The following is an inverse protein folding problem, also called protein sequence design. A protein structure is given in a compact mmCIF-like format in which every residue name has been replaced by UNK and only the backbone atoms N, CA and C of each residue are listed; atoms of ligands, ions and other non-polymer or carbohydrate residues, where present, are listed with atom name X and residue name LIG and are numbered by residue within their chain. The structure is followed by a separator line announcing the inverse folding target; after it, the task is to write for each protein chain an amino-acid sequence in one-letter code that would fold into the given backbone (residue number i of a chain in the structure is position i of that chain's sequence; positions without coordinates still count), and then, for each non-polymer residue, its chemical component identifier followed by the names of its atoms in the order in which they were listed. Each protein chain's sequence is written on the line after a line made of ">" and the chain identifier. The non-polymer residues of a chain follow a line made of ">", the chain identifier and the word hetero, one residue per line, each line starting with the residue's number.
data_IF_181991561894
#
_entry.id   IF_181991561894
#
_cell.length_a   1.000
_cell.length_b   1.000
_cell.length_c   1.000
_cell.angle_alpha   90.00
_cell.angle_beta   90.00
_cell.angle_gamma   90.00
#
_symmetry.space_group_name_H-M   'P 1'
#
loop_
_entity.id
_entity.type
_entity.pdbx_description
1 polymer ?
#
# COMPACT_ATOMS: atom_id res chain seq x y z
N UNK A 1 8.12 39.11 -17.25
CA UNK A 1 9.32 38.90 -17.69
C UNK A 1 9.44 37.93 -16.22
N UNK A 2 8.95 36.36 -16.23
CA UNK A 2 9.20 36.24 -14.74
C UNK A 2 9.75 34.88 -14.10
N UNK A 3 10.48 34.65 -14.23
CA UNK A 3 11.25 33.26 -13.08
C UNK A 3 11.87 31.90 -13.85
N UNK A 4 12.75 31.25 -13.82
CA UNK A 4 13.36 30.11 -13.36
C UNK A 4 13.61 30.30 -12.02
N UNK A 5 12.79 29.01 -11.45
CA UNK A 5 14.46 28.32 -10.69
C UNK A 5 14.08 26.66 -11.23
N UNK A 6 14.66 26.09 -11.40
CA UNK A 6 14.93 24.41 -11.71
C UNK A 6 15.87 23.86 -10.47
N UNK A 7 15.04 23.08 -9.63
CA UNK A 7 16.27 22.01 -8.94
C UNK A 7 14.80 21.08 -8.63
N UNK A 8 15.63 19.87 -9.88
CA UNK A 8 15.19 18.43 -10.27
C UNK A 8 16.10 17.77 -8.77
N UNK A 9 14.88 17.80 -7.70
CA UNK A 9 15.62 16.89 -6.60
C UNK A 9 14.47 15.51 -6.53
N UNK A 10 14.84 14.21 -6.43
CA UNK A 10 13.82 13.56 -6.27
C UNK A 10 12.83 14.06 -4.58
N UNK A 11 11.69 13.62 -4.79
CA UNK A 11 10.46 13.73 -3.99
C UNK A 11 11.07 12.73 -2.56
N UNK A 12 12.19 12.71 -1.94
CA UNK A 12 12.14 12.37 -0.71
C UNK A 12 11.44 13.34 0.33
N UNK A 13 10.15 12.93 0.96
CA UNK A 13 9.24 13.54 2.14
C UNK A 13 10.39 15.05 2.75
N UNK A 14 10.05 16.19 2.48
CA UNK A 14 10.64 17.54 3.82
C UNK A 14 10.29 16.77 4.98
N UNK A 15 10.61 15.83 5.26
CA UNK A 15 10.48 15.64 7.33
C UNK A 15 11.32 15.52 7.63
N UNK A 16 11.89 16.67 8.44
CA UNK A 16 13.44 16.84 9.36
C UNK A 16 12.96 16.20 10.65
N UNK A 17 13.00 14.48 10.46
CA UNK A 17 12.53 14.07 11.42
C UNK A 17 14.18 13.91 12.29
N UNK A 18 13.93 13.98 13.48
CA UNK A 18 15.37 13.26 14.54
C UNK A 18 15.93 11.81 14.12
N UNK A 19 16.76 11.77 14.23
CA UNK A 19 17.38 10.31 14.06
C UNK A 19 16.81 9.29 15.22
N UNK A 20 16.49 8.06 13.98
CA UNK A 20 15.83 6.94 14.67
C UNK A 20 14.45 6.91 14.73
N UNK A 21 13.27 8.30 14.54
CA UNK A 21 11.96 7.93 13.77
C UNK A 21 12.19 7.38 12.43
N UNK A 22 11.25 6.72 12.72
CA UNK A 22 10.10 5.75 11.67
C UNK A 22 9.23 5.63 11.63
N UNK A 23 8.07 5.24 10.28
CA UNK A 23 7.30 5.18 10.07
C UNK A 23 6.91 3.89 10.49
N UNK A 24 5.93 3.42 11.39
CA UNK A 24 5.48 2.48 11.85
C UNK A 24 4.05 2.22 12.64
N UNK A 25 3.20 2.34 11.65
CA UNK A 25 2.38 2.62 12.27
C UNK A 25 1.46 1.63 12.46
N UNK A 26 0.57 1.73 13.44
CA UNK A 26 -0.02 0.19 13.69
C UNK A 26 -1.88 0.12 12.52
N UNK A 27 -2.07 -0.96 12.72
CA UNK A 27 -3.45 -1.50 11.67
C UNK A 27 -4.16 -0.55 11.78
N UNK A 28 -4.68 -0.56 13.25
CA UNK A 28 -5.89 0.30 13.17
C UNK A 28 -5.23 2.27 12.42
N UNK A 29 -3.85 2.88 12.72
CA UNK A 29 -3.75 4.04 12.35
C UNK A 29 -3.29 4.11 10.83
N UNK A 30 -3.04 3.03 10.34
CA UNK A 30 -3.09 3.10 8.88
C UNK A 30 -4.60 2.93 7.69
N UNK A 31 -5.79 2.44 8.63
CA UNK A 31 -7.06 2.31 8.78
C UNK A 31 -7.46 3.51 8.28
N UNK A 32 -7.84 3.84 9.51
CA UNK A 32 -8.44 5.35 10.23
C UNK A 32 -7.64 6.44 9.86
N UNK A 33 -6.21 7.09 9.57
CA UNK A 33 -6.17 8.21 9.58
C UNK A 33 -5.18 8.15 8.08
N UNK A 34 -4.94 6.77 7.14
CA UNK A 34 -4.55 7.33 6.03
C UNK A 34 -5.26 6.92 5.64
N UNK A 35 -6.04 5.22 5.30
CA UNK A 35 -6.69 4.50 3.84
C UNK A 35 -7.96 5.66 3.98
N UNK A 36 -8.82 5.86 5.04
CA UNK A 36 -10.14 6.59 5.69
C UNK A 36 -9.98 7.87 5.35
N UNK A 37 -9.01 8.22 5.63
CA UNK A 37 -8.36 10.03 5.25
C UNK A 37 -8.44 10.06 3.95
N UNK A 38 -7.72 9.49 2.86
CA UNK A 38 -7.48 9.44 1.70
C UNK A 38 -8.55 9.00 1.06
N UNK A 39 -9.43 8.35 1.43
CA UNK A 39 -11.26 8.04 0.70
C UNK A 39 -11.96 9.06 0.87
N UNK A 40 -11.77 9.68 2.19
CA UNK A 40 -12.88 11.00 2.31
C UNK A 40 -12.10 12.16 1.97
N UNK A 41 -10.68 11.89 1.14
CA UNK A 41 -10.17 13.40 0.80
C UNK A 41 -10.18 14.52 2.28
N UNK A 42 -9.77 13.86 3.04
CA UNK A 42 -9.57 13.94 4.44
C UNK A 42 -7.98 14.58 4.29
N UNK A 43 -7.21 15.71 4.71
CA UNK A 43 -5.67 15.68 4.73
C UNK A 43 -5.13 14.81 5.69
N UNK A 44 -3.87 13.94 4.81
CA UNK A 44 -3.02 12.80 5.58
C UNK A 44 -1.92 13.74 6.80
N UNK A 45 -2.06 13.02 7.95
CA UNK A 45 -1.05 13.10 8.93
C UNK A 45 0.33 13.91 8.61
N UNK A 46 0.86 12.89 7.71
CA UNK A 46 1.59 13.08 7.20
C UNK A 46 1.65 12.54 4.92
N UNK A 47 2.47 12.83 4.23
CA UNK A 47 2.42 12.39 2.97
C UNK A 47 3.70 11.72 2.45
N UNK A 48 3.58 10.39 3.63
CA UNK A 48 4.87 9.40 3.22
C UNK A 48 4.62 8.36 2.68
N UNK A 49 2.94 8.30 2.26
CA UNK A 49 2.61 7.03 1.80
C UNK A 49 2.89 7.71 -0.14
N UNK A 50 3.38 6.80 -1.30
CA UNK A 50 2.90 7.18 -1.95
C UNK A 50 1.86 6.39 -3.57
N UNK A 51 1.36 7.17 -4.24
CA UNK A 51 0.25 6.97 -5.23
C UNK A 51 0.92 6.47 -6.50
N UNK A 52 0.85 5.28 -6.44
CA UNK A 52 1.13 4.22 -7.64
C UNK A 52 0.05 3.11 -8.10
N UNK A 53 0.13 2.77 -9.11
CA UNK A 53 -0.70 1.47 -9.73
C UNK A 53 0.28 0.41 -9.57
N UNK A 54 -0.12 -0.05 -8.21
CA UNK A 54 1.43 -0.87 -7.77
C UNK A 54 1.02 -2.42 -9.04
N UNK A 55 0.10 -2.80 -9.53
CA UNK A 55 0.19 -4.00 -9.85
C UNK A 55 0.94 -3.84 -11.13
N UNK A 56 0.90 -2.68 -11.92
CA UNK A 56 1.41 -2.44 -12.96
C UNK A 56 3.53 -2.30 -12.79
N UNK A 57 4.13 -3.12 -11.81
CA UNK A 57 5.18 -3.48 -11.45
C UNK A 57 5.77 -4.56 -10.81
N UNK A 58 6.80 -4.87 -11.17
CA UNK A 58 7.19 -6.23 -10.06
C UNK A 58 7.77 -5.36 -8.71
N UNK A 59 7.79 -5.97 -7.92
CA UNK A 59 7.71 -5.85 -6.22
C UNK A 59 9.68 -5.06 -5.94
N UNK A 60 10.31 -5.81 -6.85
CA UNK A 60 11.86 -5.41 -6.58
C UNK A 60 11.62 -3.62 -6.92
N UNK A 61 10.90 -3.34 -7.96
CA UNK A 61 11.09 -2.06 -8.16
C UNK A 61 9.54 -1.22 -7.49
N UNK A 62 9.25 -1.48 -6.59
CA UNK A 62 8.59 -0.54 -5.78
C UNK A 62 9.55 0.39 -4.60
N UNK A 63 10.28 -0.45 -3.53
CA UNK A 63 11.31 0.49 -3.24
C UNK A 63 11.74 1.85 -3.91
N UNK A 64 11.80 1.82 -5.15
CA UNK A 64 12.40 2.89 -5.75
C UNK A 64 11.21 4.47 -5.79
N UNK A 65 10.07 3.49 -5.78
CA UNK A 65 8.79 4.52 -6.26
C UNK A 65 8.28 5.04 -4.80
N UNK A 66 8.47 4.60 -3.43
CA UNK A 66 8.11 4.76 -2.66
C UNK A 66 8.32 6.30 -2.07
N UNK A 67 8.16 7.03 -1.35
CA UNK A 67 8.06 8.68 -0.87
C UNK A 67 9.39 8.06 0.83
N UNK A 68 9.06 6.79 1.20
CA UNK A 68 9.65 6.92 2.65
C UNK A 68 9.81 5.30 2.57
N UNK A 69 11.06 4.93 3.51
CA UNK A 69 10.79 3.74 4.26
C UNK A 69 12.43 3.01 3.38
N UNK A 70 13.18 2.03 4.47
CA UNK A 70 14.14 1.36 4.18
C UNK A 70 14.05 -0.17 3.86
N UNK A 71 12.78 -0.50 4.95
CA UNK A 71 12.68 -2.08 5.14
C UNK A 71 11.13 -2.25 4.47
N UNK A 72 10.38 -1.52 5.19
CA UNK A 72 9.08 -1.56 4.50
C UNK A 72 8.63 -0.32 3.94
N UNK A 73 7.53 -0.30 2.23
CA UNK A 73 7.24 0.43 1.71
C UNK A 73 5.67 1.00 1.77
N UNK A 74 5.25 1.89 1.99
CA UNK A 74 3.55 1.86 1.82
C UNK A 74 2.98 2.87 0.16
N UNK A 75 2.22 2.52 0.34
CA UNK A 75 1.73 2.68 -1.27
C UNK A 75 0.44 2.72 -1.35
N UNK A 76 -0.48 3.50 -1.79
CA UNK A 76 -2.12 3.73 -1.85
C UNK A 76 -2.00 3.04 -3.27
N UNK A 77 -3.12 2.01 -3.95
CA UNK A 77 -3.46 1.32 -4.87
C UNK A 77 -4.90 1.48 -5.75
N UNK A 78 -5.48 1.72 -6.96
CA UNK A 78 -6.56 1.66 -7.04
C UNK A 78 -6.86 0.18 -6.99
N UNK A 79 -7.77 -0.34 -6.65
CA UNK A 79 -8.40 -1.51 -6.54
C UNK A 79 -9.14 -1.74 -7.69
N UNK A 80 -8.25 -2.78 -8.54
CA UNK A 80 -8.73 -3.21 -9.68
C UNK A 80 -9.63 -4.50 -9.37
N UNK A 81 -11.11 -4.38 -10.10
CA UNK A 81 -11.74 -5.90 -10.16
C UNK A 81 -11.38 -6.73 -11.03
N UNK A 82 -10.76 -7.50 -11.27
CA UNK A 82 -10.71 -8.55 -12.38
C UNK A 82 -11.95 -8.89 -13.48
N UNK A 83 -13.19 -9.00 -12.39
CA UNK A 83 -14.23 -8.81 -13.41
C UNK A 83 -15.10 -7.65 -13.04
N UNK A 84 -16.01 -7.47 -14.30
CA UNK A 84 -16.95 -6.20 -14.27
C UNK A 84 -17.51 -6.23 -13.04
N UNK A 85 -18.34 -7.57 -12.44
CA UNK A 85 -18.88 -7.88 -11.24
C UNK A 85 -18.45 -8.71 -10.24
N UNK A 86 -17.07 -9.04 -10.36
CA UNK A 86 -16.71 -9.91 -9.47
C UNK A 86 -15.59 -9.47 -8.10
N UNK A 87 -15.67 -9.75 -6.93
CA UNK A 87 -15.22 -9.41 -5.80
C UNK A 87 -13.55 -9.85 -5.95
N UNK A 88 -13.39 -10.68 -7.43
CA UNK A 88 -11.90 -11.12 -7.01
C UNK A 88 -10.79 -9.75 -7.74
N UNK A 89 -10.07 -9.82 -6.90
CA UNK A 89 -8.72 -8.39 -7.84
C UNK A 89 -8.20 -9.17 -8.87
N UNK A 90 -7.67 -8.64 -9.46
CA UNK A 90 -6.51 -8.60 -10.54
C UNK A 90 -5.20 -8.27 -9.69
N UNK A 91 -4.75 -9.62 -9.66
CA UNK A 91 -3.30 -9.35 -8.98
C UNK A 91 -2.13 -10.23 -10.08
N UNK A 92 -2.36 -9.90 -11.47
CA UNK A 92 -1.19 -10.16 -12.07
C UNK A 92 -0.38 -8.95 -12.02
N UNK A 93 1.08 -8.81 -11.64
CA UNK A 93 2.21 -7.72 -11.76
C UNK A 93 3.01 -7.89 -12.26
N UNK A 94 3.64 -7.66 -13.42
CA UNK A 94 4.82 -6.97 -14.20
C UNK A 94 5.20 -8.56 -14.54
N UNK A 95 6.12 -9.05 -14.22
CA UNK A 95 6.54 -10.63 -14.78
C UNK A 95 5.67 -11.68 -14.02
N UNK A 96 4.99 -11.34 -12.86
CA UNK A 96 4.49 -12.41 -11.97
C UNK A 96 2.83 -12.25 -11.59
N UNK A 97 2.40 -12.77 -10.23
CA UNK A 97 1.36 -12.45 -9.96
C UNK A 97 1.80 -12.47 -8.29
N UNK A 98 0.39 -12.05 -7.81
CA UNK A 98 0.42 -11.60 -6.28
C UNK A 98 -0.69 -12.93 -5.61
N UNK A 99 -0.59 -14.04 -5.32
CA UNK A 99 -1.50 -14.70 -4.00
C UNK A 99 -1.44 -14.74 -3.10
N UNK A 100 -2.68 -14.22 -2.61
CA UNK A 100 -3.37 -14.61 -1.01
C UNK A 100 -2.46 -15.44 -0.12
N UNK A 101 -2.15 -15.53 0.79
CA UNK A 101 -1.84 -16.47 1.86
C UNK A 101 -2.43 -15.64 3.01
N UNK A 102 -2.75 -16.84 4.13
CA UNK A 102 -3.79 -17.08 5.00
C UNK A 102 -5.07 -16.61 4.99
N UNK A 103 -5.47 -16.23 6.68
CA UNK A 103 -6.93 -15.75 6.55
C UNK A 103 -6.67 -14.53 6.76
N UNK A 104 -7.98 -13.68 5.97
CA UNK A 104 -8.23 -12.31 6.45
C UNK A 104 -8.53 -12.15 7.82
N UNK A 105 -7.59 -10.49 8.16
CA UNK A 105 -7.64 -10.39 9.55
C UNK A 105 -8.28 -9.36 10.11
N UNK A 106 -9.41 -9.23 10.16
CA UNK A 106 -10.21 -7.91 10.98
C UNK A 106 -9.31 -7.15 11.90
N UNK A 107 -9.48 -6.11 11.13
CA UNK A 107 -9.00 -4.89 12.20
C UNK A 107 -10.20 -3.91 12.82
N UNK A 108 -9.63 -3.74 14.19
CA UNK A 108 -10.68 -3.24 15.29
C UNK A 108 -10.05 -1.87 15.37
N UNK A 109 -11.51 -1.05 15.86
CA UNK A 109 -10.67 0.34 16.60
C UNK A 109 -10.82 -0.54 18.04
N UNK A 110 -9.63 0.71 18.95
CA UNK A 110 -9.25 0.62 20.29
C UNK A 110 -10.80 1.21 20.86
N UNK A 111 -11.25 1.87 20.51
CA UNK A 111 -12.75 2.70 21.01
C UNK A 111 -13.73 0.93 20.99
N UNK A 112 -12.99 -0.03 21.38
CA UNK A 112 -14.11 -0.80 21.53
C UNK A 112 -15.66 -1.29 20.67
N UNK A 113 -15.06 -0.56 20.14
CA UNK A 113 -16.46 -0.95 18.89
C UNK A 113 -16.63 -2.30 18.30
N UNK A 114 -17.75 -3.33 18.54
CA UNK A 114 -17.53 -4.38 18.24
C UNK A 114 -17.19 -5.05 16.54
N UNK A 115 -17.72 -4.03 15.66
CA UNK A 115 -17.43 -3.97 14.40
C UNK A 115 -16.05 -3.55 13.69
N UNK A 116 -15.42 -4.62 12.53
CA UNK A 116 -14.32 -3.97 12.81
C UNK A 116 -14.26 -2.73 11.59
N UNK A 117 -13.10 -2.39 11.64
CA UNK A 117 -13.18 -1.06 10.86
C UNK A 117 -12.11 -1.23 9.39
N UNK A 118 -11.82 -2.12 9.12
CA UNK A 118 -10.96 -2.54 7.46
C UNK A 118 -10.65 -4.15 7.63
N UNK A 119 -9.92 -4.30 6.87
CA UNK A 119 -9.22 -6.07 6.77
C UNK A 119 -8.02 -6.06 6.42
N UNK A 120 -7.15 -6.56 6.71
CA UNK A 120 -5.75 -6.90 6.08
C UNK A 120 -5.57 -8.35 5.85
N UNK A 121 -5.38 -8.68 4.44
CA UNK A 121 -4.65 -9.53 3.66
C UNK A 121 -3.17 -9.69 3.62
N UNK A 122 -2.82 -10.75 3.76
CA UNK A 122 -1.10 -11.27 3.53
C UNK A 122 -1.53 -11.46 1.80
N UNK A 123 -0.24 -11.27 0.90
CA UNK A 123 0.15 -11.95 -0.06
C UNK A 123 1.53 -11.85 -0.46
N UNK A 124 1.65 -13.41 -0.94
CA UNK A 124 3.01 -13.79 -1.35
C UNK A 124 3.54 -13.08 -2.92
N UNK A 125 4.44 -12.90 -3.59
CA UNK A 125 4.48 -12.84 -4.80
C UNK A 125 4.75 -13.55 -5.64
N UNK A 126 5.02 -14.28 -6.87
CA UNK A 126 5.49 -15.70 -7.30
C UNK A 126 5.27 -14.81 -8.73
N UNK A 127 6.96 -15.20 -9.45
CA UNK A 127 7.38 -15.07 -10.66
C UNK A 127 6.95 -16.26 -12.01
N UNK A 128 6.48 -15.55 -12.96
CA UNK A 128 5.73 -16.56 -14.07
C UNK A 128 4.71 -16.52 -14.22
N UNK A 129 3.51 -17.48 -14.80
CA UNK A 129 2.50 -17.83 -15.05
C UNK A 129 1.73 -18.93 -14.04
N UNK A 130 0.54 -18.33 -13.51
CA UNK A 130 -0.31 -19.00 -12.63
C UNK A 130 -1.02 -20.61 -13.45
N UNK A 131 -0.56 -21.87 -12.87
CA UNK A 131 -0.85 -21.97 -11.31
C UNK A 131 0.94 -22.90 -11.33
N UNK A 132 2.01 -22.57 -12.28
CA UNK A 132 3.25 -23.12 -11.75
C UNK A 132 4.46 -22.19 -11.86
N UNK A 133 4.26 -20.93 -11.32
CA UNK A 133 4.83 -19.52 -10.60
C UNK A 133 5.66 -20.20 -9.59
N UNK A 134 7.21 -19.88 -9.36
CA UNK A 134 7.82 -19.68 -8.03
C UNK A 134 8.07 -18.67 -7.14
N UNK A 135 7.45 -19.46 -5.98
CA UNK A 135 7.47 -18.07 -4.44
C UNK A 135 8.91 -17.43 -4.74
N UNK A 136 8.27 -16.41 -4.40
CA UNK A 136 9.55 -15.22 -4.05
C UNK A 136 9.31 -14.92 -2.51
N UNK A 137 10.21 -13.91 -2.28
CA UNK A 137 10.66 -13.90 -0.60
C UNK A 137 9.87 -12.29 -0.34
N UNK A 138 9.28 -11.25 -1.60
CA UNK A 138 8.26 -10.60 -1.66
C UNK A 138 7.48 -10.94 -1.07
N UNK A 139 6.49 -10.03 0.29
CA UNK A 139 5.06 -10.00 0.71
C UNK A 139 4.77 -8.82 0.82
N UNK A 140 3.76 -8.71 1.00
CA UNK A 140 2.36 -7.66 0.72
C UNK A 140 1.53 -7.85 1.67
N UNK A 141 1.32 -7.14 2.39
CA UNK A 141 -0.06 -6.65 3.27
C UNK A 141 -1.02 -5.74 2.51
N UNK A 142 -1.75 -6.42 2.02
CA UNK A 142 -2.97 -5.34 1.08
C UNK A 142 -4.67 -5.11 2.23
N UNK A 143 -3.87 -4.00 3.10
CA UNK A 143 -5.57 -3.00 3.55
C UNK A 143 -6.55 -2.35 3.26
N UNK A 144 -7.73 -2.73 3.49
CA UNK A 144 -8.93 -2.23 2.92
C UNK A 144 -9.80 -1.97 4.05
N UNK A 145 -10.98 -0.37 3.19
CA UNK A 145 -11.94 -0.57 4.35
C UNK A 145 -12.68 -1.69 4.36
N UNK A 146 -13.62 -1.54 4.82
CA UNK A 146 -15.18 -2.44 4.74
C UNK A 146 -16.14 -1.26 3.77
N UNK A 147 -16.76 -2.07 2.31
CA UNK A 147 -18.15 -1.40 2.28
C UNK A 147 -18.37 -1.09 3.05
N UNK A 148 -19.42 0.22 3.06
CA UNK A 148 -20.58 0.07 3.89
C UNK A 148 -21.43 -0.75 3.30
#
# INVERSE_FOLDING_TARGET
>A
MEREIISCSSSTSNLRLPPGFRFHPSDEELIVHYLQSKATSRPLPAYVIAEIDLYKYNPWELPKKALFGEVEWYFFTPRDRKYPKGERPNRAAGLGYWKATGIDRPIFSSSGLSKPIGVKKGLAFYVGRPPKGEKTDWFMNEYRLLDE
#
